data_IF_428035526161
#
_entry.id   IF_428035526161
#
_cell.length_a   1.000
_cell.length_b   1.000
_cell.length_c   1.000
_cell.angle_alpha   90.00
_cell.angle_beta   90.00
_cell.angle_gamma   90.00
#
_symmetry.space_group_name_H-M   'P 1'
#
loop_
_entity.id
_entity.type
_entity.pdbx_description
1 polymer ?
#
# COMPACT_ATOMS: atom_id res chain seq x y z
N UNK A 1 -1.61 -12.11 13.77
CA UNK A 1 -1.29 -12.01 12.54
C UNK A 1 -0.80 -11.00 12.41
N UNK A 2 0.39 -10.84 11.78
CA UNK A 2 1.46 -9.90 11.20
C UNK A 2 1.13 -9.69 9.33
N UNK A 3 0.64 -8.60 9.19
CA UNK A 3 0.81 -8.37 7.95
C UNK A 3 1.14 -6.32 7.21
N UNK A 4 1.19 -6.30 6.14
CA UNK A 4 0.99 -5.40 5.32
C UNK A 4 -0.15 -5.14 4.73
N UNK A 5 -0.62 -3.51 5.36
CA UNK A 5 -1.39 -2.82 4.92
C UNK A 5 -1.94 -2.70 3.24
N UNK A 6 -2.47 -3.30 2.46
CA UNK A 6 -2.95 -3.11 1.10
C UNK A 6 -3.38 -2.02 0.42
N UNK A 7 -2.78 -0.77 0.42
CA UNK A 7 -3.20 0.23 0.23
C UNK A 7 -2.25 1.05 -1.11
N UNK A 8 -3.26 1.63 -1.62
CA UNK A 8 -2.51 2.15 -3.17
C UNK A 8 -1.32 3.61 -2.46
N UNK A 9 -2.14 3.82 -1.73
CA UNK A 9 -0.77 5.40 -1.17
C UNK A 9 0.39 4.57 -0.62
N UNK A 10 0.15 3.65 0.33
CA UNK A 10 1.56 2.86 0.49
C UNK A 10 2.58 2.09 0.12
N UNK A 11 1.93 1.76 -1.23
CA UNK A 11 3.17 1.06 -2.46
C UNK A 11 3.74 2.08 -3.17
N UNK A 12 3.37 3.23 -2.69
CA UNK A 12 4.84 3.95 -3.67
C UNK A 12 5.70 4.36 -3.18
N UNK A 13 6.98 4.99 -4.04
CA UNK A 13 8.71 4.73 -3.74
C UNK A 13 8.73 5.81 -2.66
N UNK A 14 7.29 6.77 -2.04
CA UNK A 14 7.80 8.41 -1.59
C UNK A 14 7.35 8.13 -0.69
N UNK A 15 7.87 8.81 0.74
CA UNK A 15 7.73 8.50 1.65
C UNK A 15 7.05 10.03 2.29
N UNK A 16 5.90 9.69 3.31
CA UNK A 16 4.82 11.58 3.64
C UNK A 16 6.16 12.36 3.92
N UNK A 17 5.63 13.33 4.28
CA UNK A 17 6.25 14.19 4.52
C UNK A 17 5.82 14.71 5.70
N UNK A 18 6.33 15.63 6.71
CA UNK A 18 6.10 15.76 8.46
C UNK A 18 5.39 16.76 8.36
N UNK A 19 4.37 16.42 9.34
CA UNK A 19 3.20 17.25 9.45
C UNK A 19 2.07 16.94 8.33
N UNK A 20 1.93 15.88 7.97
CA UNK A 20 0.37 15.41 7.33
C UNK A 20 -0.05 14.41 7.88
N UNK A 21 -1.69 15.30 8.70
CA UNK A 21 -2.43 13.86 9.29
C UNK A 21 -3.34 12.83 8.05
N UNK A 22 -2.69 11.53 8.39
CA UNK A 22 -2.98 10.43 7.78
C UNK A 22 -4.30 10.15 8.98
N UNK A 23 -5.85 9.91 8.12
CA UNK A 23 -6.72 9.32 8.90
C UNK A 23 -6.95 7.57 8.29
N UNK A 24 -6.52 6.56 8.59
CA UNK A 24 -6.71 5.07 8.38
C UNK A 24 -8.28 4.63 8.95
N UNK A 25 -9.13 4.61 8.24
CA UNK A 25 -10.10 3.53 8.47
C UNK A 25 -10.39 2.35 8.21
N UNK A 26 -10.28 1.01 8.80
CA UNK A 26 -10.49 -0.39 8.21
C UNK A 26 -12.04 -0.65 9.00
N UNK A 27 -12.53 -0.87 7.83
CA UNK A 27 -14.13 -1.15 7.98
C UNK A 27 -14.36 -2.53 7.61
N UNK A 28 -15.01 -3.20 8.80
CA UNK A 28 -14.60 -4.91 8.52
C UNK A 28 -15.94 -5.54 7.54
N UNK A 29 -15.61 -6.46 7.03
CA UNK A 29 -17.34 -6.79 6.13
C UNK A 29 -17.95 -7.64 6.96
N UNK A 30 -18.77 -8.07 6.57
CA UNK A 30 -19.78 -9.17 7.13
C UNK A 30 -19.05 -10.65 7.69
N UNK A 31 -19.74 -10.88 8.67
CA UNK A 31 -18.39 -11.86 9.57
C UNK A 31 -18.89 -13.22 8.68
N UNK A 32 -20.12 -13.43 7.81
CA UNK A 32 -20.02 -14.51 6.70
C UNK A 32 -18.98 -14.50 5.74
N UNK A 33 -18.34 -13.57 5.45
CA UNK A 33 -17.08 -13.56 4.73
C UNK A 33 -15.93 -13.35 4.93
N UNK A 34 -15.86 -13.52 6.86
CA UNK A 34 -14.14 -13.50 6.98
C UNK A 34 -13.71 -14.63 7.45
N UNK A 35 -14.36 -15.76 7.63
CA UNK A 35 -13.57 -16.91 7.98
C UNK A 35 -14.65 -17.83 6.79
N UNK A 36 -13.47 -18.49 5.55
CA UNK A 36 -14.33 -19.95 5.26
C UNK A 36 -14.19 -21.15 6.30
N UNK A 37 -15.38 -21.12 6.56
CA UNK A 37 -15.79 -21.84 8.12
C UNK A 37 -16.95 -22.30 8.08
N UNK A 38 -17.49 -23.07 8.82
CA UNK A 38 -18.53 -23.62 9.24
C UNK A 38 -19.25 -22.46 10.06
N UNK A 39 -20.76 -22.90 9.86
CA UNK A 39 -21.71 -21.75 10.21
C UNK A 39 -21.34 -21.32 12.11
N UNK A 40 -21.34 -20.16 11.83
CA UNK A 40 -21.45 -19.76 13.72
C UNK A 40 -20.18 -18.85 14.63
N UNK A 41 -19.08 -18.90 13.49
CA UNK A 41 -17.85 -18.32 14.22
C UNK A 41 -18.01 -16.60 14.62
N UNK A 42 -17.81 -16.12 15.29
CA UNK A 42 -17.43 -14.53 15.74
C UNK A 42 -16.46 -14.29 16.26
N UNK A 43 -15.86 -13.57 15.38
CA UNK A 43 -14.41 -12.79 15.32
C UNK A 43 -14.93 -11.39 16.35
N UNK A 44 -13.86 -11.34 17.56
CA UNK A 44 -13.52 -10.20 17.85
C UNK A 44 -11.99 -10.09 17.59
N UNK A 45 -12.08 -8.35 17.57
CA UNK A 45 -10.38 -8.17 17.60
C UNK A 45 -10.33 -7.63 19.23
N UNK A 46 -9.08 -8.29 19.83
CA UNK A 46 -8.70 -7.99 21.26
C UNK A 46 -7.80 -6.56 21.27
N UNK A 47 -7.09 -6.90 20.35
CA UNK A 47 -5.55 -5.94 20.23
C UNK A 47 -5.08 -5.69 18.58
N UNK A 48 -5.51 -4.07 18.01
CA UNK A 48 -5.30 -3.95 16.65
C UNK A 48 -3.98 -3.09 17.11
N UNK A 49 -2.67 -3.05 16.48
CA UNK A 49 -1.73 -1.80 16.40
C UNK A 49 -1.33 -1.80 14.70
N UNK A 50 -0.61 -0.60 14.85
CA UNK A 50 -0.62 -0.35 13.30
C UNK A 50 1.02 0.13 13.32
N UNK A 51 2.11 -0.46 12.79
CA UNK A 51 3.05 0.01 13.00
C UNK A 51 3.72 0.95 11.95
N UNK A 52 4.02 1.77 12.23
CA UNK A 52 4.41 2.88 11.23
C UNK A 52 6.31 3.06 11.12
N UNK A 53 6.98 3.47 10.02
CA UNK A 53 8.32 3.47 9.87
C UNK A 53 8.11 4.89 9.97
N UNK A 54 9.35 5.91 10.71
CA UNK A 54 9.20 7.28 10.67
C UNK A 54 11.41 7.48 10.03
N UNK A 55 11.61 7.99 9.81
CA UNK A 55 12.59 8.27 9.00
C UNK A 55 13.10 9.58 9.31
N UNK A 56 14.47 9.60 10.28
CA UNK A 56 14.89 10.64 10.44
C UNK A 56 15.56 11.46 9.50
N UNK A 57 15.44 12.40 9.01
CA UNK A 57 16.11 13.07 8.09
C UNK A 57 17.37 14.42 8.74
N UNK A 58 18.47 14.62 8.12
CA UNK A 58 19.25 15.77 8.06
C UNK A 58 18.38 17.10 8.48
N UNK A 59 18.85 17.98 9.37
CA UNK A 59 17.94 19.27 9.23
C UNK A 59 17.81 19.74 7.84
N UNK A 60 19.33 20.10 7.19
CA UNK A 60 19.21 20.61 5.99
C UNK A 60 18.29 20.55 5.28
N UNK A 61 17.90 19.04 4.60
CA UNK A 61 16.98 18.79 4.06
C UNK A 61 15.48 18.90 4.18
N UNK A 62 15.22 19.13 5.38
CA UNK A 62 14.06 19.79 6.24
C UNK A 62 13.81 21.13 5.99
N UNK A 63 14.71 21.86 5.87
CA UNK A 63 14.43 23.71 5.58
C UNK A 63 14.39 23.65 3.84
N UNK A 64 15.29 22.74 3.42
CA UNK A 64 14.72 22.58 2.07
C UNK A 64 13.49 22.51 1.74
N UNK A 65 12.78 21.17 2.32
CA UNK A 65 11.43 20.78 1.60
C UNK A 65 10.61 21.96 2.11
N UNK A 66 10.80 22.66 3.72
CA UNK A 66 10.04 23.52 3.32
C UNK A 66 10.21 24.73 2.62
N UNK A 67 11.18 25.06 2.22
CA UNK A 67 11.41 26.21 1.14
C UNK A 67 10.92 25.50 -0.49
N UNK A 68 10.97 24.89 -0.61
CA UNK A 68 10.25 23.88 -1.95
C UNK A 68 8.77 23.77 -1.58
N UNK A 69 7.85 23.55 -0.80
CA UNK A 69 6.73 23.47 -0.23
C UNK A 69 6.13 25.29 -0.36
N UNK A 70 7.17 26.11 -0.05
CA UNK A 70 6.46 26.99 -0.50
C UNK A 70 6.16 28.21 -2.20
N UNK A 71 6.69 26.72 -2.47
CA UNK A 71 6.78 27.36 -3.73
C UNK A 71 5.89 26.15 -4.67
N UNK A 72 5.78 25.07 -4.45
CA UNK A 72 5.30 23.98 -4.84
C UNK A 72 4.49 22.85 -4.25
N UNK A 73 3.77 22.52 -4.41
CA UNK A 73 2.79 21.18 -3.60
C UNK A 73 2.87 20.28 -3.41
N UNK A 74 3.64 19.57 -2.78
CA UNK A 74 3.96 17.99 -2.90
C UNK A 74 2.50 16.99 -3.36
N UNK A 75 3.24 16.38 -4.54
CA UNK A 75 2.30 15.60 -5.67
C UNK A 75 2.93 14.26 -5.51
N UNK A 76 1.84 13.06 -4.75
CA UNK A 76 2.10 11.73 -4.82
C UNK A 76 1.22 10.96 -5.56
N UNK A 77 1.97 10.35 -6.66
CA UNK A 77 0.90 9.61 -7.30
C UNK A 77 0.57 8.24 -7.52
N UNK A 78 -0.58 8.16 -7.51
CA UNK A 78 -1.62 6.96 -6.88
C UNK A 78 -1.98 6.19 -8.12
N UNK A 79 -1.09 5.04 -8.20
CA UNK A 79 -1.99 4.01 -8.91
C UNK A 79 -2.90 3.31 -8.47
N UNK A 80 -4.39 3.53 -8.80
CA UNK A 80 -5.39 2.76 -8.23
C UNK A 80 -5.26 1.15 -8.78
N UNK A 81 -4.90 0.52 -7.66
CA UNK A 81 -5.57 -0.96 -7.94
C UNK A 81 -6.60 -1.35 -7.42
N UNK A 82 -7.33 -2.09 -8.68
CA UNK A 82 -8.80 -1.90 -8.67
C UNK A 82 -8.92 -3.78 -8.50
N UNK A 83 -9.79 -3.96 -6.93
CA UNK A 83 -9.49 -5.31 -6.66
C UNK A 83 -11.25 -5.33 -6.74
N UNK A 84 -11.51 -6.14 -7.80
CA UNK A 84 -12.86 -6.68 -8.43
C UNK A 84 -13.05 -8.08 -7.37
N UNK A 85 -13.66 -7.51 -6.49
CA UNK A 85 -14.67 -9.17 -5.71
C UNK A 85 -15.45 -9.46 -6.85
N UNK A 86 -14.79 -10.60 -7.42
CA UNK A 86 -16.49 -11.54 -8.45
C UNK A 86 -16.38 -12.65 -7.38
N UNK A 87 -17.67 -12.62 -6.87
CA UNK A 87 -18.51 -13.73 -6.36
C UNK A 87 -19.37 -14.35 -7.52
N UNK A 88 -18.34 -15.63 -7.75
CA UNK A 88 -18.85 -16.67 -8.71
C UNK A 88 -19.92 -17.58 -7.77
N UNK A 89 -20.81 -17.10 -8.65
CA UNK A 89 -21.96 -18.75 -8.42
C UNK A 89 -20.99 -19.81 -9.38
N UNK A 90 -20.11 -20.31 -8.48
CA UNK A 90 -19.65 -21.63 -8.96
C UNK A 90 -18.51 -21.68 -10.19
N UNK A 91 -17.15 -21.47 -10.07
CA UNK A 91 -16.08 -21.47 -10.94
C UNK A 91 -14.97 -20.42 -10.48
N UNK A 92 -13.98 -21.02 -10.06
CA UNK A 92 -12.47 -20.15 -9.69
C UNK A 92 -12.40 -19.02 -10.83
N UNK A 93 -12.14 -18.20 -10.62
CA UNK A 93 -10.35 -17.26 -11.55
C UNK A 93 -10.46 -15.80 -10.58
N UNK A 94 -9.40 -15.59 -10.54
CA UNK A 94 -8.55 -14.53 -9.79
C UNK A 94 -8.20 -13.48 -11.14
N UNK A 95 -9.20 -12.45 -11.70
CA UNK A 95 -9.11 -11.95 -12.94
C UNK A 95 -8.42 -10.94 -12.62
N UNK A 96 -6.81 -11.06 -12.05
CA UNK A 96 -6.15 -9.60 -12.87
C UNK A 96 -6.45 -9.22 -14.08
N UNK A 97 -6.52 -7.76 -14.53
CA UNK A 97 -6.77 -7.51 -15.81
C UNK A 97 -4.88 -7.05 -16.23
N UNK A 98 -4.55 -7.81 -16.71
CA UNK A 98 -3.55 -7.57 -17.49
C UNK A 98 -3.00 -6.55 -18.31
N UNK A 99 -3.04 -5.18 -17.60
CA UNK A 99 -2.97 -4.55 -18.62
C UNK A 99 -1.49 -4.20 -18.44
N UNK A 100 -1.15 -4.72 -19.99
CA UNK A 100 -0.04 -4.63 -20.92
C UNK A 100 0.26 -2.80 -21.35
N UNK A 101 0.66 -2.19 -20.40
CA UNK A 101 1.51 -1.19 -20.65
C UNK A 101 3.34 -1.43 -21.24
N UNK A 102 3.25 -1.60 -22.45
CA UNK A 102 5.12 -1.50 -22.61
C UNK A 102 5.91 -1.29 -21.70
N UNK A 103 6.70 -1.85 -21.11
CA UNK A 103 7.87 -1.88 -21.21
C UNK A 103 8.84 -2.31 -22.17
N UNK A 104 8.74 -1.50 -23.21
CA UNK A 104 9.87 -2.17 -24.72
C UNK A 104 11.19 -1.19 -24.01
N UNK A 105 12.13 -1.77 -24.04
CA UNK A 105 13.72 -1.73 -24.06
C UNK A 105 14.18 -1.52 -22.76
N UNK A 106 15.30 -2.46 -22.43
CA UNK A 106 16.74 -2.71 -21.88
C UNK A 106 17.58 -0.92 -21.25
N UNK A 107 17.49 -2.39 -19.98
CA UNK A 107 19.25 -2.51 -20.19
C UNK A 107 19.39 -3.13 -18.68
N UNK A 108 19.58 -4.52 -18.20
CA UNK A 108 20.66 -5.09 -18.26
C UNK A 108 22.05 -4.53 -17.70
N UNK A 109 22.61 -3.96 -16.30
CA UNK A 109 23.91 -4.34 -15.74
C UNK A 109 23.70 -4.87 -14.39
N UNK A 110 23.69 -5.82 -14.02
CA UNK A 110 24.58 -6.52 -12.88
C UNK A 110 25.78 -6.05 -13.01
N UNK A 111 25.89 -5.40 -11.73
CA UNK A 111 27.69 -5.42 -11.34
C UNK A 111 27.18 -5.52 -9.76
N UNK A 112 28.06 -6.85 -9.00
CA UNK A 112 28.91 -6.48 -8.22
C UNK A 112 29.40 -7.73 -8.23
N UNK A 113 30.56 -8.46 -7.89
CA UNK A 113 31.37 -9.83 -7.85
C UNK A 113 31.77 -9.77 -6.89
N UNK A 114 32.00 -11.60 -6.17
CA UNK A 114 33.38 -12.09 -5.41
C UNK A 114 31.86 -11.88 -3.86
N UNK A 115 32.29 -13.46 -3.30
CA UNK A 115 32.83 -14.85 -3.56
C UNK A 115 32.46 -15.54 -3.68
#
# INVERSE_FOLDING_TARGET
>A
MIGRLHVDLFNQDRLLLNLVDLKIKLIRSKPEFCLMGNEGYKIVFDHVSIFVRKVHINPGVLIAHAKALEKATAKYPIDRVNCKSVFNTSIELFFYPRQRVFRTNAKTKSFSLCR
#
